data_IF_435742986845
#
_entry.id   IF_435742986845
#
_cell.length_a   1.000
_cell.length_b   1.000
_cell.length_c   1.000
_cell.angle_alpha   90.00
_cell.angle_beta   90.00
_cell.angle_gamma   90.00
#
_symmetry.space_group_name_H-M   'P 1'
#
loop_
_entity.id
_entity.type
_entity.pdbx_description
1 polymer ?
#
# COMPACT_ATOMS: atom_id res chain seq x y z
N UNK A 1 2.91 -14.31 6.77
CA UNK A 1 3.11 -14.60 8.50
C UNK A 1 1.32 -14.36 8.77
N UNK A 2 0.49 -14.56 9.66
CA UNK A 2 -0.51 -14.19 10.37
C UNK A 2 -1.20 -12.86 10.67
N UNK A 3 -2.71 -12.22 10.20
CA UNK A 3 -2.99 -11.25 10.68
C UNK A 3 -3.84 -11.63 12.00
N UNK A 4 -3.95 -11.23 13.57
CA UNK A 4 -4.36 -11.24 14.37
C UNK A 4 -5.99 -10.61 14.91
N UNK A 5 -6.47 -10.63 14.72
CA UNK A 5 -7.66 -10.27 15.06
C UNK A 5 -8.71 -10.30 16.59
N UNK A 6 -7.25 -9.60 17.83
CA UNK A 6 -7.78 -10.23 19.20
C UNK A 6 -8.92 -9.48 19.76
N UNK A 7 -9.26 -8.50 19.25
CA UNK A 7 -10.33 -7.89 19.82
C UNK A 7 -11.48 -6.56 18.47
N UNK A 8 -12.32 -6.54 18.89
CA UNK A 8 -13.20 -5.61 17.52
C UNK A 8 -11.84 -4.34 17.31
N UNK A 9 -11.89 -4.43 16.17
CA UNK A 9 -11.05 -3.20 15.31
C UNK A 9 -9.75 -3.68 15.27
N UNK A 10 -9.03 -4.44 16.25
CA UNK A 10 -7.75 -4.83 16.31
C UNK A 10 -7.01 -5.82 15.05
N UNK A 11 -5.95 -5.20 14.35
CA UNK A 11 -5.30 -5.77 13.27
C UNK A 11 -4.08 -5.86 13.32
N UNK A 12 -3.58 -7.02 14.35
CA UNK A 12 -2.23 -7.43 14.90
C UNK A 12 -1.49 -8.57 13.93
N UNK A 13 -0.16 -8.15 14.06
CA UNK A 13 1.14 -9.00 14.04
C UNK A 13 2.06 -8.76 14.62
N UNK A 14 2.51 -10.15 14.93
CA UNK A 14 3.78 -10.94 15.84
C UNK A 14 5.10 -10.38 14.82
N UNK A 15 6.16 -9.30 14.87
CA UNK A 15 7.07 -8.90 14.88
C UNK A 15 8.20 -10.10 14.21
N UNK A 16 8.27 -11.03 15.50
CA UNK A 16 9.22 -12.01 15.29
C UNK A 16 8.82 -12.85 14.07
N UNK A 17 7.80 -12.81 13.90
CA UNK A 17 7.05 -13.58 12.23
C UNK A 17 7.73 -13.40 10.77
N UNK A 18 7.79 -11.80 11.26
CA UNK A 18 8.73 -10.82 9.98
C UNK A 18 9.95 -11.29 10.38
N UNK A 19 10.73 -11.72 11.10
CA UNK A 19 12.08 -11.52 11.18
C UNK A 19 12.80 -13.29 10.49
N UNK A 20 11.68 -14.20 11.17
CA UNK A 20 11.60 -15.63 10.60
C UNK A 20 11.36 -15.57 9.26
N UNK A 21 10.87 -15.09 8.71
CA UNK A 21 10.70 -14.89 7.33
C UNK A 21 11.52 -14.60 6.36
N UNK A 22 12.13 -13.04 6.92
CA UNK A 22 13.42 -12.79 6.47
C UNK A 22 14.55 -13.37 6.55
N UNK A 23 14.95 -14.11 7.35
CA UNK A 23 15.51 -14.98 7.92
C UNK A 23 15.73 -16.26 6.71
N UNK A 24 14.60 -17.18 6.61
CA UNK A 24 14.01 -17.82 5.52
C UNK A 24 14.00 -17.42 4.28
N UNK A 25 13.86 -16.38 3.79
CA UNK A 25 13.80 -15.66 2.48
C UNK A 25 15.22 -15.47 2.44
N UNK A 26 15.77 -14.96 3.04
CA UNK A 26 17.23 -14.74 3.03
C UNK A 26 18.32 -15.52 2.55
N UNK A 27 18.07 -16.77 3.18
CA UNK A 27 19.12 -18.15 3.19
C UNK A 27 18.54 -18.91 1.63
N UNK A 28 17.41 -18.68 1.32
CA UNK A 28 16.75 -19.38 0.12
C UNK A 28 17.24 -18.55 -1.42
N UNK A 29 17.15 -17.44 -0.83
CA UNK A 29 17.43 -16.65 -2.14
C UNK A 29 19.37 -16.85 -2.39
N UNK A 30 20.40 -16.54 -1.17
CA UNK A 30 21.77 -17.10 -1.68
C UNK A 30 21.66 -18.09 -2.28
N UNK A 31 21.02 -19.47 -1.41
CA UNK A 31 21.16 -20.99 -2.09
C UNK A 31 20.64 -20.81 -3.15
N UNK A 32 19.47 -20.11 -3.99
CA UNK A 32 19.39 -20.53 -5.20
C UNK A 32 20.24 -19.20 -6.51
N UNK A 33 20.83 -17.98 -5.63
CA UNK A 33 21.86 -17.72 -6.41
C UNK A 33 23.08 -18.00 -7.07
N UNK A 34 23.16 -18.99 -5.84
CA UNK A 34 24.29 -19.52 -6.19
C UNK A 34 25.89 -18.17 -5.70
N UNK A 35 27.29 -19.00 -6.01
CA UNK A 35 28.06 -18.00 -5.87
C UNK A 35 28.40 -16.47 -6.35
N UNK A 36 27.22 -15.60 -5.50
CA UNK A 36 27.35 -14.02 -6.03
C UNK A 36 27.94 -13.18 -4.86
N UNK A 37 28.20 -12.10 -5.16
CA UNK A 37 28.71 -11.64 -4.21
C UNK A 37 27.67 -9.88 -3.91
N UNK A 38 26.82 -10.58 -2.51
CA UNK A 38 26.38 -9.39 -1.73
C UNK A 38 26.49 -8.03 -1.72
N UNK A 39 26.44 -7.25 -2.23
CA UNK A 39 26.45 -5.69 -2.24
C UNK A 39 26.07 -5.05 -1.23
N UNK A 40 24.85 -5.39 -0.52
CA UNK A 40 23.92 -4.82 0.50
C UNK A 40 22.69 -5.36 0.34
N UNK A 41 21.76 -5.00 1.24
CA UNK A 41 20.98 -5.25 1.67
C UNK A 41 19.74 -4.01 2.08
N UNK A 42 18.68 -3.94 1.01
CA UNK A 42 17.56 -2.20 1.57
C UNK A 42 16.33 -3.08 2.01
N UNK A 43 16.04 -2.47 3.39
CA UNK A 43 14.69 -2.78 3.80
C UNK A 43 13.58 -2.09 3.07
N UNK A 44 12.36 -2.30 3.01
CA UNK A 44 11.23 -1.52 2.60
C UNK A 44 10.09 -2.13 3.61
N UNK A 45 9.15 -1.39 3.80
CA UNK A 45 7.58 -2.63 4.27
C UNK A 45 6.75 -1.61 4.39
N UNK A 46 5.18 -2.25 4.98
CA UNK A 46 3.82 -1.71 5.11
C UNK A 46 4.37 -0.78 6.11
N UNK A 47 3.22 0.44 6.08
CA UNK A 47 3.27 1.83 7.00
C UNK A 47 1.78 2.30 7.02
N UNK A 48 1.29 3.05 7.58
CA UNK A 48 1.97 3.33 9.09
C UNK A 48 1.55 2.13 9.67
N UNK A 49 3.06 1.36 10.70
CA UNK A 49 2.61 0.23 11.16
C UNK A 49 3.58 0.58 12.61
N UNK A 50 3.09 0.40 13.53
CA UNK A 50 3.49 0.53 15.35
C UNK A 50 4.32 -0.64 15.53
N UNK A 51 5.36 -0.23 16.02
CA UNK A 51 6.18 -1.88 16.45
C UNK A 51 6.61 -1.26 17.74
N UNK A 52 6.59 -1.37 18.83
CA UNK A 52 7.42 -0.98 20.22
C UNK A 52 7.97 -2.14 20.48
N UNK A 53 9.36 -1.58 20.75
CA UNK A 53 10.38 -2.51 21.47
C UNK A 53 11.56 -2.28 22.27
N UNK A 54 11.62 -3.01 23.43
CA UNK A 54 12.26 -2.99 25.28
C UNK A 54 13.83 -2.58 24.03
N UNK A 55 14.91 -2.29 24.73
CA UNK A 55 16.44 -2.10 25.18
C UNK A 55 16.66 -3.15 24.15
N UNK A 56 16.44 -4.72 24.57
CA UNK A 56 17.13 -5.60 23.98
C UNK A 56 16.74 -5.91 22.75
N UNK A 57 15.24 -5.07 22.12
CA UNK A 57 15.11 -5.09 20.69
C UNK A 57 13.38 -6.26 20.89
N UNK A 58 13.33 -6.10 21.58
CA UNK A 58 12.43 -7.32 21.71
C UNK A 58 10.64 -6.81 21.88
N UNK A 59 9.84 -7.39 20.76
CA UNK A 59 8.61 -6.32 20.71
C UNK A 59 7.79 -6.88 22.29
N UNK A 60 6.96 -5.57 22.77
CA UNK A 60 6.58 -5.47 23.36
C UNK A 60 5.09 -5.27 23.44
N UNK A 61 4.68 -5.57 22.57
CA UNK A 61 3.29 -6.15 22.46
C UNK A 61 3.21 -6.14 20.98
N UNK A 62 2.14 -7.38 19.95
CA UNK A 62 1.99 -7.28 18.67
C UNK A 62 2.42 -5.78 17.86
N UNK A 63 2.65 -5.71 16.63
CA UNK A 63 2.53 -4.63 15.98
C UNK A 63 1.47 -3.97 15.40
N UNK A 64 1.19 -3.20 15.76
CA UNK A 64 -0.37 -2.54 15.20
C UNK A 64 -0.23 -2.09 13.77
N UNK A 65 -1.05 -2.28 12.96
CA UNK A 65 -0.47 -2.75 11.49
C UNK A 65 -1.43 -1.32 10.82
N UNK A 66 -1.47 -1.16 9.84
CA UNK A 66 -2.05 0.27 9.25
C UNK A 66 -3.65 -0.06 8.63
N UNK A 67 -3.70 -1.16 8.97
CA UNK A 67 -5.51 -1.90 8.85
C UNK A 67 -6.34 -1.58 10.25
N UNK A 68 -5.27 -1.39 11.67
CA UNK A 68 -5.97 -0.88 12.98
C UNK A 68 -7.32 -0.07 13.03
N UNK A 69 -7.95 -0.05 13.81
CA UNK A 69 -9.22 1.06 14.29
C UNK A 69 -9.34 1.35 15.23
N UNK A 70 -8.63 0.77 15.64
CA UNK A 70 -8.76 1.53 17.51
C UNK A 70 -8.09 2.58 17.44
N UNK A 71 -7.22 3.39 16.95
CA UNK A 71 -6.73 4.52 16.92
C UNK A 71 -8.00 5.52 16.10
N UNK A 72 -9.18 5.38 15.87
CA UNK A 72 -9.93 5.86 14.96
C UNK A 72 -9.82 7.08 15.62
N UNK A 73 -10.75 6.77 16.85
CA UNK A 73 -11.78 8.47 17.87
C UNK A 73 -9.97 8.93 17.76
N UNK A 74 -8.52 8.83 18.46
CA UNK A 74 -7.68 9.53 18.87
C UNK A 74 -7.03 10.20 17.46
N UNK A 75 -7.85 9.51 16.50
CA UNK A 75 -7.07 10.67 15.15
C UNK A 75 -7.73 11.59 14.44
N UNK A 76 -9.46 11.26 14.88
CA UNK A 76 -10.20 12.19 14.62
C UNK A 76 -9.97 13.31 15.81
N UNK A 77 -9.79 13.19 17.26
CA UNK A 77 -9.27 14.11 17.95
C UNK A 77 -7.81 14.93 17.68
N UNK A 78 -6.82 14.38 17.20
CA UNK A 78 -5.71 15.14 16.98
C UNK A 78 -5.41 15.58 16.20
N UNK A 79 -6.42 15.32 14.50
CA UNK A 79 -6.32 16.18 14.02
C UNK A 79 -7.14 17.37 14.04
N UNK A 80 -8.35 17.06 14.59
CA UNK A 80 -8.74 18.65 14.51
C UNK A 80 -8.38 19.17 15.37
N UNK A 81 -7.53 19.23 16.67
CA UNK A 81 -6.61 20.06 17.34
C UNK A 81 -5.81 20.84 16.20
N UNK A 82 -5.25 20.40 15.29
CA UNK A 82 -4.50 20.70 14.43
C UNK A 82 -4.88 21.36 12.95
N UNK A 83 -6.67 21.45 13.28
CA UNK A 83 -7.42 22.53 12.29
C UNK A 83 -7.44 21.34 10.78
N UNK A 84 -6.74 19.73 10.73
CA UNK A 84 -6.26 18.97 9.95
C UNK A 84 -7.18 18.35 9.18
N UNK A 85 -7.65 17.76 8.22
CA UNK A 85 -7.58 16.44 7.98
C UNK A 85 -7.46 15.00 8.90
N UNK A 86 -7.72 13.92 8.97
CA UNK A 86 -7.07 12.63 9.16
C UNK A 86 -6.38 12.31 8.06
N UNK A 87 -4.94 11.52 7.76
CA UNK A 87 -4.09 11.61 6.77
C UNK A 87 -5.09 10.12 5.80
N UNK A 88 -4.93 10.44 4.71
CA UNK A 88 -5.33 9.30 3.94
C UNK A 88 -4.63 8.01 4.04
N UNK A 89 -3.07 7.64 4.17
CA UNK A 89 -2.73 6.72 4.72
C UNK A 89 -2.86 6.65 6.22
N UNK A 90 -3.33 7.10 6.73
CA UNK A 90 -3.34 6.51 7.99
C UNK A 90 -2.25 7.49 9.32
N UNK A 91 -1.91 7.05 10.54
CA UNK A 91 -1.87 8.15 11.10
C UNK A 91 -0.89 7.58 12.18
N UNK A 92 0.32 7.45 12.31
CA UNK A 92 1.29 6.45 12.97
C UNK A 92 1.76 7.71 14.27
N UNK A 93 1.44 8.93 14.55
CA UNK A 93 1.31 9.31 15.77
C UNK A 93 -0.14 9.17 16.59
N UNK A 94 -1.48 9.13 16.01
CA UNK A 94 -2.30 8.78 16.65
C UNK A 94 -2.19 6.88 16.97
N UNK A 95 -2.07 6.18 16.11
CA UNK A 95 -1.29 4.81 16.74
C UNK A 95 -1.00 4.92 18.05
N UNK A 96 0.09 5.69 18.10
CA UNK A 96 1.02 5.94 19.55
C UNK A 96 -0.21 6.68 20.64
N UNK A 97 -0.33 7.30 20.23
CA UNK A 97 -1.17 8.11 21.37
C UNK A 97 -2.40 7.12 21.73
N UNK A 98 -2.93 6.26 21.19
CA UNK A 98 -3.90 5.42 21.27
C UNK A 98 -2.70 3.84 21.90
N UNK A 99 -2.00 3.83 21.75
CA UNK A 99 -1.09 2.98 22.39
C UNK A 99 -0.54 3.32 23.91
N UNK A 100 -0.42 4.21 23.81
CA UNK A 100 -0.04 5.15 25.43
C UNK A 100 -1.13 5.17 26.41
N UNK A 101 -2.32 4.99 25.78
CA UNK A 101 -3.65 5.07 26.42
C UNK A 101 -3.96 4.04 27.13
N UNK A 102 -4.32 2.86 26.19
CA UNK A 102 -4.95 1.57 26.47
C UNK A 102 -3.65 0.67 26.33
N UNK A 103 -2.59 0.79 26.10
CA UNK A 103 -1.99 -0.70 26.65
C UNK A 103 -0.46 0.30 27.31
N UNK A 104 -0.98 0.86 28.54
CA UNK A 104 0.21 1.33 29.87
C UNK A 104 1.33 0.86 29.94
N UNK A 105 0.83 -0.60 30.47
CA UNK A 105 1.81 -1.59 30.73
C UNK A 105 2.71 -2.26 29.59
N UNK A 106 2.50 -2.09 28.41
CA UNK A 106 3.48 -2.13 27.35
C UNK A 106 4.10 -1.12 27.19
N UNK A 107 3.61 0.23 26.90
CA UNK A 107 4.36 1.55 26.67
C UNK A 107 5.49 1.28 27.67
N UNK A 108 5.18 1.57 28.81
CA UNK A 108 6.34 1.77 29.80
C UNK A 108 7.47 0.34 30.07
N UNK A 109 7.31 -0.21 28.83
CA UNK A 109 8.45 -1.58 28.75
C UNK A 109 9.17 -0.84 27.37
N UNK A 110 8.26 -0.01 26.51
CA UNK A 110 8.83 0.32 25.37
C UNK A 110 9.94 1.32 25.49
N UNK A 111 11.48 0.75 25.20
CA UNK A 111 12.47 2.02 24.60
C UNK A 111 12.24 2.75 22.92
N UNK A 112 11.72 2.26 22.09
CA UNK A 112 11.75 2.64 21.03
C UNK A 112 10.90 2.09 20.38
N UNK A 113 10.03 3.44 19.68
CA UNK A 113 8.96 2.95 18.51
C UNK A 113 9.63 3.62 17.11
N UNK A 114 9.01 2.13 16.45
CA UNK A 114 9.57 1.85 15.24
C UNK A 114 8.12 1.91 14.25
N UNK A 115 8.76 1.84 13.11
CA UNK A 115 8.36 1.12 12.49
C UNK A 115 8.07 -0.32 11.74
N UNK A 116 7.54 -0.87 10.57
CA UNK A 116 7.86 -1.81 10.43
C UNK A 116 8.85 -2.50 9.49
N UNK A 117 9.86 -1.45 8.56
CA UNK A 117 11.33 -1.69 8.04
C UNK A 117 12.47 -1.33 9.00
N UNK A 118 11.68 -0.41 9.83
CA UNK A 118 12.56 -0.25 10.85
C UNK A 118 12.81 -0.75 11.55
N UNK A 119 12.06 -1.91 12.56
CA UNK A 119 12.42 -2.64 13.27
C UNK A 119 13.14 -4.08 12.16
N UNK A 120 13.15 -4.98 11.09
CA UNK A 120 13.76 -5.59 10.45
C UNK A 120 15.29 -4.92 9.90
N UNK A 121 15.44 -3.97 10.05
CA UNK A 121 16.92 -3.06 10.00
C UNK A 121 17.48 -2.84 11.39
N UNK A 122 16.89 -2.36 12.29
CA UNK A 122 17.49 -2.10 13.44
C UNK A 122 17.55 -3.72 14.17
N UNK A 123 16.97 -4.56 13.51
CA UNK A 123 17.19 -6.14 14.04
C UNK A 123 18.47 -6.77 13.63
N UNK A 124 18.88 -6.46 11.53
CA UNK A 124 19.90 -6.49 11.49
C UNK A 124 21.61 -5.74 11.81
N UNK A 125 21.15 -4.24 12.19
CA UNK A 125 22.14 -4.00 12.23
C UNK A 125 22.78 -3.43 14.14
N UNK A 126 21.75 -3.98 14.61
CA UNK A 126 21.63 -3.62 16.22
C UNK A 126 21.74 -2.39 16.37
N UNK A 127 21.16 -1.26 15.69
CA UNK A 127 21.31 0.19 15.74
C UNK A 127 19.72 0.40 15.34
N UNK A 128 19.35 1.14 16.24
CA UNK A 128 17.67 1.72 16.57
C UNK A 128 17.40 3.33 15.21
N UNK A 129 16.63 2.86 14.26
CA UNK A 129 16.51 4.05 13.36
C UNK A 129 15.23 4.03 12.97
N UNK A 130 14.76 5.15 12.32
CA UNK A 130 13.43 5.31 11.68
C UNK A 130 13.87 5.85 10.01
N UNK A 131 13.18 4.99 9.34
CA UNK A 131 13.27 5.90 7.99
C UNK A 131 12.18 6.77 7.75
N UNK A 132 10.66 6.56 8.27
CA UNK A 132 10.02 7.92 8.33
C UNK A 132 10.27 8.76 8.97
N UNK A 133 10.51 10.15 8.78
CA UNK A 133 10.06 11.41 9.64
C UNK A 133 8.46 11.46 9.90
N UNK A 134 8.10 12.28 10.61
CA UNK A 134 6.42 12.55 11.40
C UNK A 134 6.85 13.72 11.87
N UNK A 135 5.71 15.08 11.44
CA UNK A 135 5.34 16.29 11.57
C UNK A 135 5.63 16.29 12.78
N UNK A 136 6.30 17.46 12.90
CA UNK A 136 6.60 18.15 14.81
C UNK A 136 5.25 18.09 15.18
N UNK A 137 4.64 18.52 14.84
CA UNK A 137 3.17 19.29 15.28
C UNK A 137 2.23 18.09 15.56
N UNK A 138 2.42 16.98 14.76
CA UNK A 138 1.97 15.61 15.21
C UNK A 138 1.69 14.98 16.18
N UNK A 139 3.16 14.57 16.38
CA UNK A 139 4.31 14.37 16.97
C UNK A 139 3.78 14.83 18.60
N UNK A 140 3.89 16.25 18.66
CA UNK A 140 3.06 16.99 19.70
C UNK A 140 2.13 17.44 20.35
N UNK A 141 1.19 17.26 19.19
CA UNK A 141 -0.37 16.75 19.38
C UNK A 141 -0.88 15.60 19.76
N UNK A 142 0.37 14.25 19.39
CA UNK A 142 0.02 12.71 19.76
C UNK A 142 0.83 13.10 21.42
N UNK A 143 1.31 13.61 21.70
CA UNK A 143 1.99 13.84 23.13
C UNK A 143 3.10 12.97 23.33
N UNK A 144 3.90 12.43 22.37
CA UNK A 144 4.65 11.45 21.79
C UNK A 144 5.83 11.73 22.34
N UNK A 145 6.26 11.08 23.27
CA UNK A 145 8.01 11.03 23.96
C UNK A 145 9.03 10.68 23.14
N UNK A 146 9.57 12.10 23.27
CA UNK A 146 10.57 11.72 21.67
C UNK A 146 11.95 11.07 22.08
N UNK A 147 11.71 10.76 23.37
CA UNK A 147 13.01 9.79 23.31
C UNK A 147 13.07 8.42 23.27
N UNK A 148 11.56 8.26 23.12
CA UNK A 148 10.96 6.48 22.48
C UNK A 148 11.77 6.84 21.23
N UNK A 149 11.61 7.70 20.62
CA UNK A 149 12.37 7.70 18.63
C UNK A 149 13.44 7.37 18.70
N UNK A 150 14.39 6.75 17.95
CA UNK A 150 15.25 6.47 17.01
C UNK A 150 15.57 8.19 15.95
N UNK A 151 17.17 8.38 15.64
CA UNK A 151 16.88 8.97 14.84
C UNK A 151 16.62 8.31 13.69
N UNK A 152 16.02 9.49 12.74
CA UNK A 152 15.44 9.29 11.39
C UNK A 152 16.97 9.45 10.36
N UNK A 153 16.68 8.36 9.55
CA UNK A 153 17.64 8.64 8.35
C UNK A 153 17.26 8.43 7.05
N UNK A 154 16.82 9.54 6.00
CA UNK A 154 16.45 9.31 4.75
C UNK A 154 16.46 7.84 4.28
N UNK A 155 15.68 7.89 3.42
CA UNK A 155 15.74 6.46 2.31
C UNK A 155 16.93 6.73 1.14
N UNK A 156 17.43 5.44 1.03
CA UNK A 156 19.07 5.38 0.28
C UNK A 156 19.92 5.77 1.51
N UNK A 157 20.58 5.77 2.49
CA UNK A 157 21.50 5.88 3.18
C UNK A 157 21.76 4.49 3.67
N UNK A 158 23.11 4.41 3.94
CA UNK A 158 23.43 3.24 4.50
C UNK A 158 22.75 3.30 6.52
N UNK A 159 22.37 2.63 7.02
CA UNK A 159 21.93 2.59 8.39
C UNK A 159 22.66 1.40 9.05
N UNK A 160 23.38 1.10 8.91
CA UNK A 160 24.56 0.28 9.42
C UNK A 160 25.04 -1.41 8.93
N UNK A 161 25.49 -2.18 9.58
CA UNK A 161 25.44 -3.62 8.85
C UNK A 161 25.41 -4.41 9.39
N UNK A 162 24.89 -5.61 8.73
CA UNK A 162 24.56 -6.65 9.29
C UNK A 162 25.63 -7.69 10.44
N UNK A 163 25.28 -7.33 11.60
CA UNK A 163 25.74 -8.19 12.59
C UNK A 163 25.84 -9.26 12.51
N UNK A 164 27.07 -10.08 13.56
CA UNK A 164 27.08 -11.89 13.58
C UNK A 164 25.69 -12.04 14.02
N UNK A 165 25.00 -11.81 14.99
CA UNK A 165 24.55 -12.30 15.45
C UNK A 165 23.01 -12.52 14.27
N UNK A 166 22.87 -11.41 14.02
CA UNK A 166 22.02 -11.49 12.15
C UNK A 166 22.52 -12.42 11.27
N UNK A 167 23.88 -12.08 11.27
CA UNK A 167 24.36 -13.24 9.77
C UNK A 167 23.95 -14.71 10.48
N UNK A 168 24.19 -14.90 11.78
CA UNK A 168 24.14 -16.18 12.05
C UNK A 168 22.19 -16.97 11.98
N UNK A 169 21.17 -15.64 12.29
CA UNK A 169 20.23 -15.97 11.83
C UNK A 169 19.30 -16.11 10.42
N UNK A 170 19.97 -15.18 9.50
CA UNK A 170 19.52 -14.83 8.06
C UNK A 170 20.43 -15.62 6.82
N UNK A 171 21.68 -15.39 7.69
CA UNK A 171 22.73 -16.64 6.69
C UNK A 171 23.25 -15.23 5.35
N UNK A 172 22.87 -14.06 6.12
CA UNK A 172 23.43 -12.79 4.88
C UNK A 172 25.09 -12.45 5.96
N UNK A 173 25.93 -12.11 4.68
CA UNK A 173 27.22 -12.10 5.62
C UNK A 173 27.52 -11.00 6.41
N UNK A 174 27.94 -11.36 7.27
CA UNK A 174 28.12 -10.27 8.70
C UNK A 174 28.72 -8.74 7.87
N UNK A 175 28.95 -7.75 7.90
CA UNK A 175 29.19 -6.62 7.54
C UNK A 175 28.79 -6.37 6.79
N UNK A 176 28.03 -6.91 5.81
CA UNK A 176 26.94 -6.32 4.67
C UNK A 176 26.36 -4.84 5.05
N UNK A 177 26.68 -4.23 3.88
CA UNK A 177 25.25 -2.67 4.67
C UNK A 177 24.25 -2.81 4.57
N UNK A 178 23.45 -2.54 5.13
CA UNK A 178 21.85 -2.05 5.37
C UNK A 178 21.79 -1.07 4.85
N UNK A 179 21.06 -0.59 3.87
CA UNK A 179 20.40 0.61 3.37
C UNK A 179 19.05 1.18 3.74
N UNK A 180 18.57 2.25 4.17
CA UNK A 180 17.38 2.24 4.49
C UNK A 180 16.51 2.50 3.27
N UNK A 181 15.32 1.55 3.17
CA UNK A 181 14.31 2.00 1.99
C UNK A 181 13.48 2.97 2.49
N UNK A 182 12.32 2.45 2.47
CA UNK A 182 11.22 3.65 2.98
C UNK A 182 10.10 2.63 2.82
N UNK A 183 7.97 2.96 2.88
CA UNK A 183 7.34 2.87 3.24
C UNK A 183 6.92 1.91 1.36
N UNK A 184 6.35 0.88 1.72
CA UNK A 184 6.51 -0.33 0.60
C UNK A 184 5.82 0.62 -0.81
N UNK A 185 4.21 1.04 -0.59
CA UNK A 185 3.79 2.11 -1.68
C UNK A 185 4.75 3.01 -2.52
N UNK A 186 5.44 4.05 -1.62
CA UNK A 186 6.31 4.51 -2.02
C UNK A 186 7.70 4.28 -2.82
N UNK A 187 8.47 3.11 -2.59
CA UNK A 187 9.10 2.51 -3.39
C UNK A 187 8.52 1.45 -4.68
N UNK A 188 6.89 1.43 -4.35
CA UNK A 188 6.31 0.61 -5.19
C UNK A 188 6.43 1.86 -6.83
N UNK A 189 6.23 3.36 -6.49
CA UNK A 189 6.58 3.94 -7.23
C UNK A 189 7.75 4.28 -8.20
N UNK A 190 8.87 4.41 -7.05
CA UNK A 190 10.34 3.97 -7.63
C UNK A 190 10.54 3.07 -8.76
N UNK A 191 10.37 1.87 -7.95
CA UNK A 191 10.50 0.47 -8.57
C UNK A 191 9.54 0.33 -9.64
N UNK A 192 8.26 1.16 -9.85
CA UNK A 192 7.63 0.88 -11.04
C UNK A 192 8.28 1.50 -12.31
N UNK A 193 9.60 2.83 -12.59
CA UNK A 193 10.51 2.83 -12.90
C UNK A 193 9.69 5.04 -13.39
N UNK A 194 8.88 5.27 -12.30
CA UNK A 194 8.03 6.58 -12.92
C UNK A 194 9.23 7.67 -11.99
N UNK A 195 9.32 8.62 -13.12
CA UNK A 195 11.06 9.38 -13.28
C UNK A 195 11.04 10.64 -12.98
N UNK A 196 9.08 11.04 -13.79
CA UNK A 196 9.23 12.60 -14.04
C UNK A 196 7.61 13.09 -13.22
N UNK A 197 7.49 14.50 -13.18
CA UNK A 197 6.14 14.92 -12.64
C UNK A 197 5.31 14.66 -13.55
N UNK A 198 4.31 14.06 -13.09
CA UNK A 198 2.89 13.46 -13.67
C UNK A 198 3.06 12.39 -14.05
N UNK A 199 4.44 11.34 -14.08
CA UNK A 199 4.11 9.69 -13.81
C UNK A 199 3.52 9.44 -12.96
N UNK A 200 2.61 8.64 -12.98
CA UNK A 200 1.80 7.81 -12.23
C UNK A 200 1.69 6.10 -11.86
N UNK A 201 1.52 5.94 -10.65
CA UNK A 201 1.73 4.43 -10.39
C UNK A 201 0.54 4.35 -9.42
N UNK A 202 0.09 2.76 -10.32
CA UNK A 202 -1.06 2.25 -9.50
C UNK A 202 -0.53 1.01 -9.03
N UNK A 203 -0.61 0.79 -7.73
CA UNK A 203 0.12 -0.21 -7.11
C UNK A 203 -1.05 -1.32 -6.86
N UNK A 204 -0.84 -2.15 -7.57
CA UNK A 204 -2.73 -3.24 -7.67
C UNK A 204 -2.25 -4.54 -6.68
N UNK A 205 -2.66 -3.94 -5.40
CA UNK A 205 -1.76 -5.52 -4.46
C UNK A 205 -3.24 -5.94 -3.72
N UNK A 206 -3.78 -6.23 -2.39
CA UNK A 206 -4.77 -6.58 -2.10
C UNK A 206 -5.56 -5.49 -1.69
N UNK A 207 -5.06 -4.56 -1.05
CA UNK A 207 -5.20 -2.23 -1.41
C UNK A 207 -4.88 -2.19 -2.34
N UNK A 208 -5.22 -0.96 -3.11
CA UNK A 208 -5.17 -0.72 -4.28
C UNK A 208 -4.51 0.89 -3.60
N UNK A 209 -3.47 1.06 -4.45
CA UNK A 209 -2.29 2.73 -4.38
C UNK A 209 -2.44 3.37 -5.31
N UNK A 210 -2.95 4.40 -6.24
CA UNK A 210 -3.23 5.11 -6.94
C UNK A 210 -2.33 6.58 -6.76
N UNK A 211 -0.83 6.74 -6.86
CA UNK A 211 0.53 7.69 -6.45
C UNK A 211 0.55 8.50 -7.74
N UNK A 212 1.19 9.77 -7.92
CA UNK A 212 1.76 10.51 -9.22
C UNK A 212 2.96 11.26 -8.19
N UNK A 213 3.85 10.87 -8.84
CA UNK A 213 5.00 12.42 -9.10
C UNK A 213 4.34 13.93 -9.30
N UNK A 214 4.38 14.62 -7.68
CA UNK A 214 3.75 15.50 -7.55
C UNK A 214 5.01 16.97 -7.49
N UNK A 215 4.92 18.40 -7.62
CA UNK A 215 6.25 18.67 -7.43
C UNK A 215 7.00 18.90 -6.31
N UNK A 216 7.91 19.52 -6.37
CA UNK A 216 8.74 19.75 -4.83
C UNK A 216 8.26 20.18 -3.62
N UNK A 217 8.19 19.58 -2.51
CA UNK A 217 7.47 19.60 -1.30
C UNK A 217 5.76 19.03 -1.00
N UNK A 218 5.81 17.76 -2.15
CA UNK A 218 4.54 17.42 -2.27
C UNK A 218 4.18 16.05 -1.29
N UNK A 219 3.35 15.66 -0.45
CA UNK A 219 3.73 14.26 -0.22
C UNK A 219 4.73 13.35 0.69
N UNK A 220 4.90 12.62 -0.17
CA UNK A 220 6.40 11.82 0.82
C UNK A 220 7.34 11.88 -0.25
N UNK A 221 8.87 12.13 0.02
CA UNK A 221 9.84 12.83 -0.48
C UNK A 221 10.68 11.35 -0.24
N UNK A 222 11.06 11.05 -1.68
CA UNK A 222 12.54 9.78 -1.69
C UNK A 222 13.35 10.14 -2.84
N UNK A 223 14.34 10.58 -2.18
CA UNK A 223 15.88 11.05 -3.40
C UNK A 223 15.16 12.57 -3.85
N UNK A 224 14.72 12.69 -4.67
CA UNK A 224 14.20 13.94 -5.34
C UNK A 224 12.83 14.03 -6.26
N UNK A 225 12.04 12.84 -5.34
CA UNK A 225 11.30 12.62 -6.11
C UNK A 225 10.26 12.75 -4.61
N UNK A 226 8.50 13.85 -5.45
CA UNK A 226 7.97 13.94 -4.27
C UNK A 226 6.41 12.85 -4.47
N UNK A 227 6.05 11.93 -3.81
CA UNK A 227 4.76 11.53 -4.42
C UNK A 227 3.62 11.37 -3.44
N UNK A 228 2.69 11.91 -4.08
CA UNK A 228 1.43 11.92 -3.86
C UNK A 228 0.29 11.00 -4.21
N UNK A 229 -0.44 10.61 -3.58
CA UNK A 229 -1.80 9.57 -3.62
C UNK A 229 -2.39 9.26 -2.52
N UNK A 230 -3.24 8.30 -3.04
CA UNK A 230 -4.49 7.63 -1.87
C UNK A 230 -4.42 6.21 -2.47
N UNK A 231 -5.05 5.49 -1.23
CA UNK A 231 -5.39 4.38 -0.96
C UNK A 231 -6.83 4.14 -1.59
N UNK A 232 -7.33 2.99 -1.86
CA UNK A 232 -8.68 2.73 -2.17
C UNK A 232 -8.46 0.74 -1.04
N UNK A 233 -9.45 0.43 -0.08
CA UNK A 233 -9.34 -0.62 -0.10
C UNK A 233 -9.10 -2.11 0.08
N UNK A 234 -9.86 -1.85 -1.41
CA UNK A 234 -10.24 -2.92 -1.78
C UNK A 234 -10.57 -3.13 -2.73
N UNK A 235 -9.01 -3.84 -3.42
CA UNK A 235 -8.86 -3.86 -5.02
C UNK A 235 -8.75 -5.26 -5.21
N UNK A 236 -7.80 -5.72 -5.29
CA UNK A 236 -7.49 -7.28 -4.97
C UNK A 236 -8.53 -8.03 -4.28
N UNK A 237 -8.67 -7.96 -3.13
CA UNK A 237 -9.37 -8.47 -1.98
C UNK A 237 -10.50 -8.71 -1.83
N UNK A 238 -11.26 -7.80 -3.28
CA UNK A 238 -12.56 -7.89 -3.73
C UNK A 238 -12.57 -8.77 -4.68
N UNK A 239 -11.60 -9.09 -5.55
CA UNK A 239 -11.21 -10.34 -6.19
C UNK A 239 -11.42 -11.26 -5.62
N UNK A 240 -10.45 -11.98 -4.39
CA UNK A 240 -10.40 -12.69 -3.05
C UNK A 240 -12.03 -12.86 -3.20
N UNK A 241 -12.39 -11.71 -2.44
CA UNK A 241 -13.83 -12.13 -2.04
C UNK A 241 -14.90 -12.95 -2.89
N UNK A 242 -14.53 -12.15 -4.20
CA UNK A 242 -15.54 -12.71 -4.96
C UNK A 242 -15.28 -14.37 -5.65
N UNK A 243 -14.28 -14.47 -5.40
CA UNK A 243 -14.18 -15.81 -5.86
C UNK A 243 -13.78 -16.65 -5.03
N UNK A 244 -13.80 -16.88 -3.49
CA UNK A 244 -14.19 -17.24 -2.33
C UNK A 244 -15.75 -17.33 -2.37
N UNK A 245 -16.65 -16.51 -1.99
CA UNK A 245 -17.84 -16.18 -1.49
C UNK A 245 -18.67 -16.42 -3.10
N UNK A 246 -18.82 -15.71 -4.14
CA UNK A 246 -19.60 -15.54 -5.45
C UNK A 246 -19.27 -16.87 -5.93
N UNK A 247 -18.31 -16.54 -6.74
CA UNK A 247 -17.81 -17.90 -7.81
C UNK A 247 -17.67 -19.82 -6.85
N UNK A 248 -16.89 -19.30 -5.52
CA UNK A 248 -17.27 -20.55 -4.88
C UNK A 248 -15.95 -21.38 -5.37
N UNK A 249 -15.01 -20.49 -5.92
CA UNK A 249 -13.53 -21.34 -6.39
C UNK A 249 -12.45 -20.05 -6.13
N UNK A 250 -12.17 -20.38 -4.64
CA UNK A 250 -10.88 -19.71 -3.91
C UNK A 250 -9.90 -20.00 -4.86
N UNK A 251 -8.69 -18.91 -5.91
CA UNK A 251 -7.61 -18.93 -5.79
C UNK A 251 -7.75 -19.32 -7.67
N UNK A 252 -8.94 -19.80 -8.38
CA UNK A 252 -8.91 -19.68 -9.88
C UNK A 252 -8.98 -18.18 -10.15
N UNK A 253 -8.16 -17.62 -9.85
CA UNK A 253 -7.90 -15.97 -10.53
C UNK A 253 -8.58 -16.13 -11.95
N UNK A 254 -7.36 -16.39 -12.96
CA UNK A 254 -6.97 -16.77 -14.27
C UNK A 254 -8.62 -17.41 -14.87
N UNK A 255 -8.96 -18.46 -14.65
CA UNK A 255 -9.95 -18.53 -15.08
C UNK A 255 -11.32 -17.88 -15.17
N UNK A 256 -11.61 -17.39 -13.94
CA UNK A 256 -12.78 -16.09 -13.48
C UNK A 256 -12.57 -15.23 -14.43
N UNK A 257 -11.59 -14.69 -14.76
CA UNK A 257 -11.07 -13.34 -15.69
C UNK A 257 -11.25 -13.80 -16.81
N UNK A 258 -10.65 -14.61 -17.71
CA UNK A 258 -10.83 -14.87 -18.87
C UNK A 258 -12.58 -15.34 -19.15
N UNK A 259 -13.46 -15.83 -18.32
CA UNK A 259 -14.94 -16.09 -18.02
C UNK A 259 -15.31 -14.42 -18.27
N UNK A 260 -14.77 -13.77 -17.09
CA UNK A 260 -15.13 -12.46 -17.33
C UNK A 260 -15.11 -11.55 -18.55
N UNK A 261 -13.56 -11.65 -19.53
CA UNK A 261 -13.29 -11.17 -20.95
C UNK A 261 -14.25 -11.43 -21.73
N UNK A 262 -15.36 -12.50 -21.99
CA UNK A 262 -16.54 -12.47 -22.45
C UNK A 262 -17.70 -11.67 -22.64
N UNK A 263 -18.00 -10.55 -21.58
CA UNK A 263 -18.79 -9.73 -21.24
C UNK A 263 -18.24 -8.49 -21.80
N UNK A 264 -18.63 -7.78 -22.52
CA UNK A 264 -18.73 -6.63 -22.90
C UNK A 264 -18.31 -5.11 -22.16
N UNK A 265 -17.80 -4.39 -22.58
CA UNK A 265 -17.31 -2.90 -21.68
C UNK A 265 -18.24 -2.93 -20.93
N UNK A 266 -18.79 -1.86 -19.89
CA UNK A 266 -19.60 -1.55 -19.04
C UNK A 266 -20.68 -2.88 -18.18
N UNK A 267 -20.12 -3.89 -18.43
CA UNK A 267 -21.26 -5.07 -17.76
C UNK A 267 -22.42 -5.19 -18.46
N UNK A 268 -23.00 -4.66 -19.43
CA UNK A 268 -24.36 -4.52 -19.76
C UNK A 268 -25.64 -3.87 -18.86
N UNK A 269 -24.59 -2.22 -18.56
CA UNK A 269 -25.29 -1.20 -16.87
C UNK A 269 -25.20 -1.49 -15.71
N UNK A 270 -24.78 -2.48 -15.50
CA UNK A 270 -24.26 -3.18 -13.99
C UNK A 270 -23.00 -3.11 -13.35
N UNK A 271 -23.00 -1.88 -12.31
CA UNK A 271 -21.94 -1.18 -11.56
C UNK A 271 -21.80 -1.45 -10.40
N UNK A 272 -20.45 -2.05 -9.90
CA UNK A 272 -20.10 -2.25 -8.78
C UNK A 272 -19.39 -1.41 -8.19
N UNK A 273 -20.07 -0.90 -6.88
CA UNK A 273 -19.37 -0.02 -5.94
C UNK A 273 -18.20 -0.95 -5.31
N UNK A 274 -16.79 -0.41 -4.83
CA UNK A 274 -16.17 -2.02 -4.54
C UNK A 274 -15.72 -1.62 -2.87
N UNK A 275 -16.47 -0.72 -2.03
CA UNK A 275 -16.47 -0.63 -0.67
C UNK A 275 -16.59 -1.26 0.39
N UNK A 276 -16.19 -2.88 -0.02
CA UNK A 276 -16.60 -3.84 0.51
C UNK A 276 -16.03 -3.87 2.52
N UNK A 277 -14.98 -2.91 1.88
CA UNK A 277 -14.31 -3.11 3.93
C UNK A 277 -14.26 -1.76 4.53
N UNK A 278 -15.83 -0.79 4.28
CA UNK A 278 -15.39 0.58 3.66
C UNK A 278 -14.36 1.62 2.93
N UNK A 279 -14.41 2.88 2.49
CA UNK A 279 -13.70 3.17 1.66
C UNK A 279 -12.63 3.89 2.58
N UNK A 280 -11.06 4.60 1.93
CA UNK A 280 -10.43 5.37 2.20
C UNK A 280 -10.45 6.69 0.99
N UNK A 281 -9.88 6.89 0.35
CA UNK A 281 -9.94 7.53 -0.56
C UNK A 281 -10.92 7.31 -1.73
N UNK A 282 -11.89 8.04 -2.52
CA UNK A 282 -11.57 9.70 -2.25
C UNK A 282 -12.83 10.03 -1.17
N UNK A 283 -13.65 8.92 -0.69
CA UNK A 283 -14.78 9.38 0.19
C UNK A 283 -14.98 9.28 1.52
N UNK A 284 -13.61 8.33 1.95
CA UNK A 284 -13.52 8.82 3.75
C UNK A 284 -14.52 8.35 4.38
N UNK A 285 -14.98 7.08 3.95
CA UNK A 285 -16.33 6.57 5.04
C UNK A 285 -16.02 5.18 4.98
N UNK A 286 -15.75 4.87 6.49
CA UNK A 286 -15.59 3.64 6.74
C UNK A 286 -16.71 2.67 6.83
N UNK A 287 -18.25 3.27 6.80
CA UNK A 287 -19.13 2.86 6.96
C UNK A 287 -19.85 2.18 5.85
N UNK A 288 -19.33 3.10 4.86
CA UNK A 288 -19.77 2.50 3.11
C UNK A 288 -19.64 0.84 2.76
N UNK A 289 -20.31 0.48 2.07
CA UNK A 289 -20.77 -0.80 1.56
C UNK A 289 -20.54 -1.19 0.38
N UNK A 290 -20.25 -2.19 -0.04
CA UNK A 290 -19.84 -2.31 -1.65
C UNK A 290 -21.52 -2.91 -2.12
N UNK A 291 -21.55 -2.42 -3.33
CA UNK A 291 -22.91 -2.84 -4.13
C UNK A 291 -23.00 -3.28 -5.41
N UNK A 292 -23.66 -4.14 -5.88
CA UNK A 292 -24.20 -4.05 -6.97
C UNK A 292 -25.41 -3.32 -7.60
N UNK A 293 -25.33 -2.30 -8.46
CA UNK A 293 -26.41 -1.51 -8.81
C UNK A 293 -27.25 -1.87 -10.53
N UNK A 294 -27.95 -1.97 -11.00
CA UNK A 294 -28.26 -2.08 -12.05
C UNK A 294 -28.55 -3.76 -12.69
N UNK A 295 -28.96 -4.62 -11.58
CA UNK A 295 -28.87 -6.03 -11.69
C UNK A 295 -30.38 -6.15 -12.93
N UNK A 296 -30.30 -7.37 -13.96
CA UNK A 296 -31.46 -7.89 -14.32
C UNK A 296 -31.10 -9.63 -14.53
N UNK A 297 -32.31 -10.28 -15.04
CA UNK A 297 -32.43 -11.86 -15.15
C UNK A 297 -31.14 -11.87 -16.31
N UNK A 298 -30.23 -10.97 -17.10
CA UNK A 298 -29.90 -11.34 -18.19
C UNK A 298 -28.06 -11.36 -17.61
N UNK A 299 -27.81 -10.70 -16.16
CA UNK A 299 -26.95 -10.72 -15.33
C UNK A 299 -26.00 -12.23 -14.98
N UNK A 300 -25.49 -12.99 -15.20
CA UNK A 300 -24.48 -13.64 -14.30
C UNK A 300 -22.96 -13.24 -13.47
N UNK A 301 -22.37 -14.72 -13.10
CA UNK A 301 -21.38 -14.48 -12.59
C UNK A 301 -20.35 -13.84 -13.30
N UNK A 302 -20.32 -13.78 -14.59
CA UNK A 302 -19.30 -13.22 -15.67
C UNK A 302 -19.65 -12.08 -15.60
N UNK A 303 -20.93 -11.37 -15.85
CA UNK A 303 -21.25 -9.76 -15.12
C UNK A 303 -20.55 -9.42 -13.99
N UNK A 304 -21.05 -10.06 -13.24
CA UNK A 304 -21.11 -9.53 -11.74
C UNK A 304 -19.56 -9.09 -11.62
N UNK A 305 -18.57 -9.99 -12.10
CA UNK A 305 -16.93 -10.42 -11.97
C UNK A 305 -16.29 -8.83 -13.45
N UNK A 306 -17.32 -8.78 -14.10
CA UNK A 306 -17.00 -7.87 -14.67
C UNK A 306 -17.13 -6.58 -14.35
N UNK A 307 -18.30 -6.11 -14.23
CA UNK A 307 -18.80 -5.03 -12.81
C UNK A 307 -17.72 -4.81 -11.92
N UNK A 308 -17.17 -6.24 -11.35
CA UNK A 308 -16.26 -5.36 -10.21
C UNK A 308 -14.54 -4.99 -10.28
N UNK A 309 -14.34 -5.54 -11.69
CA UNK A 309 -13.01 -4.98 -12.20
C UNK A 309 -13.12 -3.75 -12.61
N UNK A 310 -14.13 -3.46 -13.30
CA UNK A 310 -14.86 -1.94 -14.04
C UNK A 310 -14.57 -1.25 -12.75
N UNK A 311 -15.52 -1.90 -11.40
CA UNK A 311 -15.99 -0.90 -10.53
C UNK A 311 -14.58 -0.37 -10.10
N UNK A 312 -13.52 -1.42 -9.48
CA UNK A 312 -11.95 -0.72 -8.89
C UNK A 312 -11.82 -0.16 -9.90
N UNK A 313 -11.66 -0.47 -11.13
CA UNK A 313 -10.89 0.58 -12.51
C UNK A 313 -11.18 1.89 -11.56
N UNK A 314 -12.99 1.84 -11.80
CA UNK A 314 -13.62 3.61 -11.30
C UNK A 314 -13.29 4.40 -9.98
N UNK A 315 -12.97 3.59 -9.04
CA UNK A 315 -12.51 3.55 -8.17
C UNK A 315 -10.80 4.75 -7.82
N UNK A 316 -9.95 3.87 -8.57
CA UNK A 316 -9.33 4.37 -9.01
C UNK A 316 -8.62 5.62 -9.90
N UNK A 317 -9.72 5.93 -10.99
CA UNK A 317 -10.30 7.41 -11.50
C UNK A 317 -10.46 7.71 -10.50
N UNK A 318 -11.30 7.92 -9.15
CA UNK A 318 -11.78 8.92 -8.51
C UNK A 318 -10.70 9.36 -7.90
N UNK A 319 -9.68 8.40 -7.40
CA UNK A 319 -8.34 8.71 -6.93
C UNK A 319 -7.39 10.15 -7.87
N UNK A 320 -7.40 9.43 -9.26
CA UNK A 320 -6.85 10.40 -10.50
C UNK A 320 -7.35 11.45 -10.02
N UNK A 321 -8.58 11.58 -10.69
CA UNK A 321 -9.51 12.95 -10.49
C UNK A 321 -9.12 13.95 -9.45
N UNK A 322 -9.03 13.25 -7.95
CA UNK A 322 -8.61 13.85 -6.77
C UNK A 322 -7.00 14.83 -6.56
N UNK A 323 -6.34 13.91 -7.72
CA UNK A 323 -5.00 13.83 -7.48
C UNK A 323 -4.90 15.07 -8.70
N UNK A 324 -5.95 15.16 -9.83
CA UNK A 324 -5.83 16.36 -10.95
C UNK A 324 -6.49 17.37 -10.42
N UNK A 325 -7.30 17.31 -9.45
CA UNK A 325 -7.94 18.43 -8.60
C UNK A 325 -6.88 19.32 -7.86
N UNK A 326 -5.75 18.66 -7.58
CA UNK A 326 -5.39 19.14 -6.45
C UNK A 326 -4.00 20.09 -7.60
N UNK A 327 -4.01 19.76 -8.58
CA UNK A 327 -3.17 20.41 -9.59
C UNK A 327 -2.28 19.49 -10.01
N UNK A 328 -2.11 18.21 -9.71
CA UNK A 328 -1.46 17.05 -10.55
C UNK A 328 -1.69 16.77 -12.09
N UNK A 329 -0.65 16.99 -12.63
CA UNK A 329 -0.72 16.47 -13.99
C UNK A 329 -0.57 14.62 -13.93
N UNK A 330 -1.38 13.99 -14.89
CA UNK A 330 -1.47 12.66 -14.75
C UNK A 330 -1.11 12.18 -16.38
N UNK A 331 -0.18 11.58 -16.29
CA UNK A 331 0.80 11.13 -17.72
C UNK A 331 0.25 9.07 -17.90
N UNK A 332 1.23 8.87 -18.29
CA UNK A 332 1.27 7.40 -18.31
C UNK A 332 1.18 6.53 -16.38
N UNK A 333 0.64 5.76 -16.90
CA UNK A 333 0.15 4.88 -15.70
C UNK A 333 0.64 3.67 -15.63
N UNK A 334 1.54 3.41 -14.49
CA UNK A 334 2.36 2.49 -14.15
C UNK A 334 1.72 1.40 -13.29
N UNK A 335 1.27 0.09 -13.89
CA UNK A 335 0.37 -0.98 -12.93
C UNK A 335 1.34 -2.01 -12.50
N UNK A 336 1.64 -1.89 -11.32
CA UNK A 336 2.54 -2.88 -10.52
C UNK A 336 1.59 -3.56 -9.62
N UNK A 337 2.61 -5.04 -8.93
CA UNK A 337 1.52 -5.48 -8.19
C UNK A 337 0.99 -6.78 -8.52
N UNK A 338 0.06 -7.90 -8.09
CA UNK A 338 -0.54 -8.77 -8.53
C UNK A 338 -1.35 -8.62 -9.75
N UNK A 339 -2.19 -7.58 -9.81
CA UNK A 339 -3.27 -7.27 -10.67
C UNK A 339 -2.34 -7.38 -12.16
N UNK A 340 -1.42 -6.73 -12.26
CA UNK A 340 -0.68 -6.41 -12.88
C UNK A 340 -0.28 -7.13 -14.04
N UNK A 341 -0.43 -8.69 -13.44
CA UNK A 341 -0.68 -9.71 -14.47
C UNK A 341 -1.68 -10.47 -15.48
N UNK A 342 -2.72 -9.72 -14.88
CA UNK A 342 -4.34 -9.50 -15.69
C UNK A 342 -4.39 -8.34 -17.00
N UNK A 343 -4.50 -9.06 -18.06
CA UNK A 343 -4.50 -8.13 -19.50
C UNK A 343 -5.31 -7.59 -19.94
N UNK A 344 -6.47 -8.67 -19.51
CA UNK A 344 -8.11 -7.95 -19.24
C UNK A 344 -7.93 -6.62 -18.21
N UNK A 345 -7.68 -6.79 -16.81
CA UNK A 345 -7.68 -5.79 -15.65
C UNK A 345 -6.94 -4.80 -16.07
N UNK A 346 -6.09 -5.07 -16.52
CA UNK A 346 -4.87 -3.52 -17.52
C UNK A 346 -5.38 -2.54 -18.81
N UNK A 347 -6.04 -3.41 -19.44
CA UNK A 347 -6.58 -2.91 -20.45
C UNK A 347 -8.39 -2.02 -19.91
N UNK A 348 -8.85 -2.97 -19.01
CA UNK A 348 -9.95 -1.80 -18.40
C UNK A 348 -9.30 -0.66 -17.42
N UNK A 349 -8.35 -0.91 -16.80
CA UNK A 349 -7.53 0.41 -16.37
C UNK A 349 -7.13 1.35 -17.15
N UNK A 350 -6.83 0.94 -18.35
CA UNK A 350 -6.07 2.02 -19.45
C UNK A 350 -7.53 2.79 -19.98
N UNK A 351 -8.63 1.85 -20.42
CA UNK A 351 -9.78 2.37 -21.26
C UNK A 351 -10.18 3.45 -19.68
N UNK A 352 -10.86 3.07 -18.60
CA UNK A 352 -11.20 3.86 -17.54
C UNK A 352 -10.73 5.23 -16.83
N UNK A 353 -9.29 4.79 -16.80
CA UNK A 353 -8.32 6.09 -16.72
C UNK A 353 -8.14 7.06 -18.00
N UNK A 354 -8.44 6.91 -19.10
CA UNK A 354 -7.96 7.15 -20.57
C UNK A 354 -6.56 7.45 -20.58
N UNK A 355 -6.08 6.54 -19.70
CA UNK A 355 -4.48 6.81 -20.11
C UNK A 355 -4.13 5.77 -20.19
N UNK A 356 -2.37 4.89 -21.12
CA UNK A 356 -1.87 4.25 -20.98
C UNK A 356 -1.56 3.63 -19.63
N UNK A 357 -1.74 2.44 -19.85
CA UNK A 357 -0.82 1.38 -18.89
C UNK A 357 0.10 1.00 -19.10
N UNK A 358 1.39 1.23 -18.68
CA UNK A 358 2.51 0.19 -18.63
C UNK A 358 3.04 -0.62 -17.59
N UNK A 359 3.06 -1.69 -18.28
CA UNK A 359 3.38 -3.23 -16.88
C UNK A 359 5.10 -3.21 -17.01
N UNK A 360 5.67 -3.06 -15.85
CA UNK A 360 7.17 -3.17 -15.94
C UNK A 360 7.65 -4.91 -15.94
N UNK A 361 8.46 -5.19 -16.88
CA UNK A 361 8.40 -6.73 -16.99
C UNK A 361 8.72 -7.73 -14.92
N UNK A 362 9.13 -6.49 -14.05
CA UNK A 362 9.31 -7.48 -12.56
C UNK A 362 7.68 -6.71 -11.70
N UNK A 363 6.93 -6.69 -11.23
CA UNK A 363 5.83 -6.70 -10.81
C UNK A 363 5.23 -6.27 -9.58
N UNK A 364 6.66 -7.05 -9.01
CA UNK A 364 7.02 -6.28 -7.29
C UNK A 364 7.63 -5.76 -7.18
N UNK A 365 7.21 -3.89 -7.53
CA UNK A 365 8.37 -2.85 -7.98
C UNK A 365 9.07 -2.61 -6.39
N UNK A 366 8.28 -2.34 -5.29
CA UNK A 366 8.77 -1.98 -4.13
C UNK A 366 10.30 -2.69 -3.74
N UNK A 367 10.46 -3.88 -4.18
CA UNK A 367 12.16 -4.62 -4.00
C UNK A 367 12.70 -4.04 -5.31
N UNK A 368 12.40 -3.90 -6.33
CA UNK A 368 12.93 -3.57 -7.36
C UNK A 368 13.69 -1.64 -6.71
N UNK A 369 12.49 -1.43 -5.83
CA UNK A 369 12.97 0.55 -5.79
C UNK A 369 13.73 0.06 -4.37
N UNK A 370 14.03 -0.51 -3.89
CA UNK A 370 14.91 -0.98 -2.68
C UNK A 370 16.04 -1.19 -3.17
N UNK A 371 16.21 -1.86 -4.27
CA UNK A 371 18.05 -2.70 -4.90
C UNK A 371 18.05 -0.91 -5.76
N UNK A 372 17.27 -0.17 -6.32
CA UNK A 372 17.95 0.55 -7.07
C UNK A 372 17.91 1.81 -5.73
N UNK A 373 17.42 2.09 -4.47
CA UNK A 373 17.98 2.73 -3.54
C UNK A 373 19.51 1.91 -3.17
N UNK A 374 19.67 0.78 -3.40
CA UNK A 374 21.42 0.04 -2.32
C UNK A 374 22.13 0.20 -3.19
N UNK A 375 21.52 0.37 -4.93
CA UNK A 375 23.14 0.77 -5.88
C UNK A 375 23.16 2.33 -5.75
N UNK A 376 22.35 3.38 -5.83
CA UNK A 376 22.85 4.34 -5.32
C UNK A 376 23.52 4.96 -3.95
N UNK A 377 22.87 4.33 -3.01
CA UNK A 377 23.95 4.05 -1.78
C UNK A 377 25.21 3.53 -1.43
N UNK A 378 25.40 2.81 -2.26
CA UNK A 378 26.65 2.51 -2.59
C UNK A 378 27.52 2.86 -4.19
N UNK A 379 27.23 3.40 -4.54
CA UNK A 379 27.89 4.61 -6.12
C UNK A 379 28.07 3.55 -6.90
N UNK A 380 27.19 2.30 -7.07
CA UNK A 380 27.26 1.25 -8.26
C UNK A 380 26.37 1.77 -9.21
N UNK A 381 25.73 2.91 -9.14
CA UNK A 381 25.01 3.46 -9.83
C UNK A 381 24.82 5.04 -9.83
N UNK A 382 25.09 5.66 -11.13
CA UNK A 382 26.21 7.24 -10.58
C UNK A 382 24.37 8.00 -10.01
N UNK A 383 23.63 7.78 -10.90
CA UNK A 383 22.38 8.55 -10.34
C UNK A 383 21.32 7.85 -10.72
N UNK A 384 19.73 8.03 -10.18
CA UNK A 384 18.15 7.75 -10.45
C UNK A 384 17.96 6.90 -11.93
N UNK A 385 18.27 7.82 -13.17
CA UNK A 385 17.94 7.75 -14.36
C UNK A 385 18.68 6.40 -14.75
N UNK A 386 20.32 6.19 -14.38
CA UNK A 386 21.05 5.01 -14.95
C UNK A 386 20.76 3.78 -14.36
N UNK A 387 20.04 4.18 -12.56
CA UNK A 387 19.49 3.27 -12.14
C UNK A 387 18.18 2.38 -12.56
N UNK A 388 17.54 3.18 -12.61
CA UNK A 388 15.74 2.72 -13.40
C UNK A 388 16.06 2.16 -15.00
N UNK A 389 17.12 2.50 -15.52
CA UNK A 389 17.55 2.09 -16.78
C UNK A 389 17.87 0.73 -16.87
N UNK A 390 18.60 0.22 -15.77
CA UNK A 390 19.65 -0.77 -15.37
C UNK A 390 18.36 -1.70 -14.91
N UNK A 391 17.55 -1.27 -14.14
CA UNK A 391 16.44 -2.31 -13.56
C UNK A 391 15.00 -2.52 -14.43
N UNK A 392 14.76 -1.76 -15.05
CA UNK A 392 13.56 -1.51 -15.44
C UNK A 392 12.85 -1.68 -16.62
N UNK A 393 12.40 -2.21 -17.15
CA UNK A 393 12.12 -2.79 -18.89
C UNK A 393 10.36 -3.18 -18.66
N UNK A 394 9.77 -2.65 -19.21
CA UNK A 394 8.31 -2.32 -19.77
C UNK A 394 8.34 -3.48 -20.21
N UNK A 395 7.30 -4.26 -19.89
CA UNK A 395 7.14 -5.66 -20.73
C UNK A 395 5.75 -5.31 -21.50
N UNK A 396 4.66 -4.64 -21.17
CA UNK A 396 3.74 -4.89 -21.77
C UNK A 396 2.98 -3.22 -21.96
N UNK A 397 1.92 -2.52 -22.78
CA UNK A 397 1.80 -1.71 -22.94
C UNK A 397 -0.04 -1.90 -23.33
N UNK A 398 -0.48 -0.57 -22.97
CA UNK A 398 -2.47 -0.83 -22.96
C UNK A 398 -2.32 0.25 -23.22
N UNK A 399 -2.80 0.47 -24.31
CA UNK A 399 -3.37 2.20 -25.13
C UNK A 399 -4.80 1.95 -25.03
N UNK A 400 -5.31 3.35 -24.13
CA UNK A 400 -7.22 3.19 -23.93
C UNK A 400 -7.48 3.29 -25.40
N UNK A 401 -9.02 2.24 -25.40
CA UNK A 401 -9.73 1.96 -26.50
C UNK A 401 -10.68 3.05 -26.46
N UNK A 402 -10.31 3.73 -27.63
CA UNK A 402 -11.16 5.11 -28.10
C UNK A 402 -12.64 4.91 -27.41
N UNK A 403 -13.76 4.09 -27.80
CA UNK A 403 -14.89 3.12 -27.97
C UNK A 403 -15.50 2.79 -26.44
N UNK A 404 -14.56 2.14 -25.57
CA UNK A 404 -14.92 2.25 -24.14
C UNK A 404 -14.33 2.90 -23.32
N UNK A 405 -13.40 4.17 -24.17
CA UNK A 405 -12.96 5.31 -23.26
C UNK A 405 -14.09 6.43 -22.95
N UNK A 406 -14.62 6.35 -24.24
CA UNK A 406 -16.34 7.19 -24.05
C UNK A 406 -17.44 6.38 -23.05
N UNK A 407 -17.28 5.14 -23.41
CA UNK A 407 -18.38 4.05 -22.39
C UNK A 407 -18.19 4.52 -20.49
N UNK A 408 -16.92 4.57 -20.43
CA UNK A 408 -16.55 4.12 -19.34
C UNK A 408 -16.76 5.45 -18.34
N UNK A 409 -16.72 7.24 -19.65
CA UNK A 409 -16.83 8.20 -19.08
C UNK A 409 -18.51 8.77 -18.69
N UNK A 410 -19.11 7.95 -19.38
CA UNK A 410 -20.69 7.90 -19.49
C UNK A 410 -20.98 6.99 -18.17
N UNK A 411 -20.00 6.02 -17.67
CA UNK A 411 -20.50 5.65 -16.64
C UNK A 411 -19.67 5.78 -15.43
N UNK A 412 -18.63 6.59 -15.48
CA UNK A 412 -18.24 6.52 -14.52
C UNK A 412 -18.99 8.34 -13.44
N UNK A 413 -19.59 8.82 -14.66
CA UNK A 413 -20.38 9.53 -14.64
C UNK A 413 -21.92 9.39 -13.30
N UNK A 414 -22.27 8.13 -13.77
CA UNK A 414 -23.04 7.60 -12.76
C UNK A 414 -22.19 6.38 -11.76
N UNK A 415 -20.82 6.09 -11.56
CA UNK A 415 -20.74 5.60 -10.51
C UNK A 415 -20.25 6.34 -9.39
N UNK A 416 -20.00 7.72 -10.03
CA UNK A 416 -19.64 8.73 -8.64
C UNK A 416 -20.94 9.04 -7.81
N UNK A 417 -22.15 8.86 -8.10
CA UNK A 417 -23.26 9.36 -7.94
C UNK A 417 -23.90 7.82 -6.74
N UNK A 418 -23.12 6.72 -7.29
CA UNK A 418 -23.57 5.35 -6.02
C UNK A 418 -23.11 6.00 -4.22
N UNK A 419 -22.43 6.11 -4.52
CA UNK A 419 -22.29 6.52 -3.10
C UNK A 419 -22.98 7.49 -2.36
N UNK A 420 -23.44 8.81 -2.88
CA UNK A 420 -24.08 9.65 -2.17
C UNK A 420 -25.56 8.90 -1.85
N UNK A 421 -26.00 8.52 -3.21
CA UNK A 421 -27.39 7.68 -3.09
C UNK A 421 -27.29 6.59 -1.90
N UNK A 422 -26.10 5.61 -1.62
CA UNK A 422 -26.05 4.48 -0.80
C UNK A 422 -25.53 5.14 0.38
N UNK A 423 -25.15 6.09 0.86
CA UNK A 423 -24.38 6.42 1.67
C UNK A 423 -25.22 6.54 3.07
N UNK A 424 -27.07 7.03 3.35
CA UNK A 424 -27.76 7.30 4.55
C UNK A 424 -28.33 5.64 4.50
N UNK A 425 -28.31 4.99 3.93
CA UNK A 425 -28.78 3.30 4.30
C UNK A 425 -27.88 2.56 4.94
N UNK A 426 -26.56 2.50 3.82
CA UNK A 426 -25.23 2.13 4.78
C UNK A 426 -24.76 2.52 6.24
N UNK A 427 -25.06 3.24 6.52
CA UNK A 427 -24.94 3.90 7.66
C UNK A 427 -25.98 3.82 8.57
N UNK A 428 -27.04 3.49 8.00
CA UNK A 428 -28.27 2.67 9.15
C UNK A 428 -28.05 1.36 9.34
N UNK A 429 -27.20 0.90 7.90
CA UNK A 429 -26.85 -0.65 8.40
C UNK A 429 -25.96 -0.98 9.07
N UNK A 430 -25.08 0.07 9.39
CA UNK A 430 -23.87 -0.23 10.11
C UNK A 430 -24.37 0.09 11.71
N UNK A 431 -24.79 0.34 12.02
CA UNK A 431 -25.76 0.27 13.62
C UNK A 431 -26.05 -1.07 13.64
N UNK A 432 -26.65 -1.93 13.23
CA UNK A 432 -27.50 -3.01 13.57
C UNK A 432 -26.17 -3.98 13.65
N UNK A 433 -24.91 -3.80 12.90
CA UNK A 433 -23.76 -4.61 13.03
C UNK A 433 -23.74 -4.38 14.66
N UNK A 434 -23.02 -3.56 15.06
CA UNK A 434 -22.72 -2.85 16.54
C UNK A 434 -23.68 -3.14 17.56
N UNK A 435 -25.18 -3.12 17.28
CA UNK A 435 -26.05 -3.58 18.77
C UNK A 435 -25.63 -5.50 18.23
N UNK A 436 -25.02 -5.81 17.90
CA UNK A 436 -25.27 -7.34 17.88
C UNK A 436 -23.87 -7.91 17.65
N UNK A 437 -23.20 -7.52 17.89
CA UNK A 437 -21.43 -7.85 18.27
C UNK A 437 -21.28 -7.72 19.99
#
# INVERSE_FOLDING_TARGET
YPLATPEPGAMEQDPAHWWTALAAVSRQLLDRAGPVQLLAVAISGQAPTLVAVDADLLPTHPAITWLDRRQAAEAERLYARLGQSVPTWGSWPAQVAWFAHERPAAMRRTRWLLGCPDYLATRLTGEPVLFLAWAKPELEAAEVDQRLLPPVRPPGTIVGSVTPAAAADTGLPAGTPVVAGFIDGVMGVLGSGAQRPGDACLNSGTSGTFSVLGPPGAGYAVLDLHIMGAATNTSGKALDWFAEHIARQPTAYTQLIEEAAAVPAGARGLLFLPHLAGERAAVHDARSRGAWVGLTLEHDRRHLLRALLEGVAFSFRSVQEWLADSGAEIRDVRCVGGQARSALWNQIKADVLNRRVLVPEVVEAAVVGSAILATLALGVQPNREAAVSAMIRVAERFDPEPRSARLYDELYAEFTRLYPALRQTNWRLDSFRKTRA
#
